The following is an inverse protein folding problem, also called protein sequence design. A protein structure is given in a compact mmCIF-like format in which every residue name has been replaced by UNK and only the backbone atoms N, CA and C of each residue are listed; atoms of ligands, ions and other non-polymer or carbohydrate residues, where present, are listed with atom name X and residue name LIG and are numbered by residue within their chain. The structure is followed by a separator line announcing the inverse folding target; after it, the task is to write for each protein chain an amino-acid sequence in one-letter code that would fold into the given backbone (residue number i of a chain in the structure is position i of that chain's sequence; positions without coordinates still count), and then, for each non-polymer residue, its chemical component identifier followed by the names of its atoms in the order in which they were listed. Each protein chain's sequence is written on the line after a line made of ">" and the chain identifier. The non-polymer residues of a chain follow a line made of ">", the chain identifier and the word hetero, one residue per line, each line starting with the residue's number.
data_IF_730506880883
#
_entry.id   IF_730506880883
#
_cell.length_a   1.000
_cell.length_b   1.000
_cell.length_c   1.000
_cell.angle_alpha   90.00
_cell.angle_beta   90.00
_cell.angle_gamma   90.00
#
_symmetry.space_group_name_H-M   'P 1'
#
loop_
_entity.id
_entity.type
_entity.pdbx_description
1 polymer ?
#
# COMPACT_ATOMS: atom_id res chain seq x y z
N UNK A 1 -30.94 51.83 24.95
CA UNK A 1 -29.50 50.97 25.08
C UNK A 1 -30.06 49.95 24.07
N UNK A 2 -29.75 49.95 22.39
CA UNK A 2 -29.97 49.15 21.74
C UNK A 2 -29.57 47.44 21.68
N UNK A 3 -29.93 47.04 21.42
CA UNK A 3 -28.87 45.47 21.58
C UNK A 3 -28.43 45.06 20.64
N UNK A 4 -26.94 44.82 20.69
CA UNK A 4 -25.77 44.72 19.55
C UNK A 4 -26.73 43.05 18.98
N UNK A 5 -26.12 43.68 17.41
CA UNK A 5 -26.76 42.38 16.28
C UNK A 5 -25.71 40.95 16.77
N UNK A 6 -26.07 39.95 17.10
CA UNK A 6 -25.36 39.08 17.84
C UNK A 6 -24.44 38.11 16.12
N UNK A 7 -23.37 37.95 15.95
CA UNK A 7 -22.60 37.55 14.95
C UNK A 7 -23.36 36.65 14.36
N UNK A 8 -23.03 36.10 13.23
CA UNK A 8 -23.91 35.23 12.54
C UNK A 8 -22.85 34.10 12.97
N UNK A 9 -23.27 32.86 13.02
CA UNK A 9 -22.57 31.69 12.68
C UNK A 9 -21.60 31.15 12.12
N UNK A 10 -20.33 30.80 12.63
CA UNK A 10 -18.93 30.42 11.64
C UNK A 10 -19.73 29.62 10.54
N UNK A 11 -20.03 29.71 9.43
CA UNK A 11 -20.88 29.75 7.80
C UNK A 11 -19.81 28.62 7.46
N UNK A 12 -20.14 26.97 7.79
CA UNK A 12 -19.74 25.97 7.15
C UNK A 12 -19.73 26.30 5.84
N UNK A 13 -18.63 26.27 4.71
CA UNK A 13 -18.31 26.37 3.85
C UNK A 13 -18.60 25.09 2.95
N UNK A 14 -19.74 24.64 2.52
CA UNK A 14 -19.90 23.26 1.54
C UNK A 14 -18.61 23.51 0.40
N UNK A 15 -18.06 21.99 0.89
CA UNK A 15 -16.84 21.41 0.22
C UNK A 15 -16.09 21.09 0.62
N UNK A 16 -15.35 20.68 1.79
CA UNK A 16 -14.56 20.18 2.18
C UNK A 16 -14.86 18.25 2.15
N UNK A 17 -14.55 17.56 1.28
CA UNK A 17 -14.51 16.14 1.16
C UNK A 17 -13.48 15.42 2.16
N UNK A 18 -13.71 15.13 2.85
CA UNK A 18 -13.12 13.88 3.67
C UNK A 18 -13.61 12.85 4.21
N UNK A 19 -12.58 11.61 3.97
CA UNK A 19 -12.81 10.40 3.92
C UNK A 19 -11.41 9.50 4.77
N UNK A 20 -11.74 9.04 5.82
CA UNK A 20 -10.50 7.95 6.48
C UNK A 20 -10.30 6.73 5.34
N UNK A 21 -9.08 6.73 5.61
CA UNK A 21 -8.20 5.70 4.73
C UNK A 21 -7.11 4.91 5.58
N UNK A 22 -7.04 3.79 5.26
CA UNK A 22 -5.50 3.12 6.23
C UNK A 22 -4.62 4.07 4.61
N UNK A 23 -3.17 4.07 5.21
CA UNK A 23 -2.42 4.41 4.64
C UNK A 23 -0.63 3.92 5.37
N UNK A 24 0.05 4.04 4.40
CA UNK A 24 1.39 3.86 5.00
C UNK A 24 2.21 5.20 5.32
N UNK A 25 2.69 5.36 6.37
CA UNK A 25 3.44 6.55 6.89
C UNK A 25 4.88 6.39 6.90
N UNK A 26 5.59 7.27 6.05
CA UNK A 26 7.11 7.28 6.31
C UNK A 26 7.00 8.59 7.26
N UNK A 27 7.53 8.26 8.57
CA UNK A 27 8.17 9.81 9.13
C UNK A 27 9.87 9.74 9.08
N UNK A 28 10.22 10.81 9.12
CA UNK A 28 12.11 11.07 8.98
C UNK A 28 12.16 12.28 9.80
N UNK A 29 13.44 11.96 10.77
CA UNK A 29 14.26 12.92 11.25
C UNK A 29 15.68 13.27 11.50
N UNK A 30 16.14 14.39 11.78
CA UNK A 30 17.93 14.73 11.47
C UNK A 30 18.14 14.20 13.32
N UNK A 31 18.65 13.20 13.56
CA UNK A 31 19.59 13.03 14.85
C UNK A 31 20.31 13.92 15.26
N UNK A 32 20.34 14.70 16.45
CA UNK A 32 21.53 15.28 17.29
C UNK A 32 21.26 16.75 16.37
N UNK A 33 19.96 17.11 16.13
CA UNK A 33 20.12 18.81 15.45
C UNK A 33 20.60 19.73 16.31
N UNK A 34 20.13 19.56 17.95
CA UNK A 34 20.30 20.25 18.98
C UNK A 34 21.82 21.11 19.02
N UNK A 35 22.81 19.85 18.69
CA UNK A 35 24.57 20.46 18.69
C UNK A 35 24.91 21.71 17.84
N UNK A 36 23.66 21.99 16.82
CA UNK A 36 23.82 22.94 15.81
C UNK A 36 23.09 24.13 16.47
N UNK A 37 23.65 25.65 15.64
CA UNK A 37 22.45 27.06 15.90
C UNK A 37 21.12 26.75 14.95
N UNK A 38 20.73 28.36 15.24
CA UNK A 38 19.43 27.52 14.50
C UNK A 38 19.49 28.01 13.02
N UNK A 39 20.61 28.68 12.63
CA UNK A 39 20.56 29.00 11.30
C UNK A 39 21.28 27.85 10.77
N UNK A 40 21.63 26.81 11.51
CA UNK A 40 22.47 25.28 10.93
C UNK A 40 21.35 24.93 10.81
N UNK A 41 20.58 24.61 11.71
CA UNK A 41 19.61 23.71 12.30
C UNK A 41 18.42 23.89 11.10
N UNK A 42 18.14 24.96 10.34
CA UNK A 42 17.22 25.41 9.35
C UNK A 42 18.08 24.91 7.93
N UNK A 43 19.27 25.62 7.98
CA UNK A 43 19.94 24.83 6.42
C UNK A 43 19.98 23.25 6.78
N UNK A 44 20.56 22.73 7.43
CA UNK A 44 20.38 21.39 7.59
C UNK A 44 19.07 20.44 7.49
N UNK A 45 17.84 21.06 7.70
CA UNK A 45 16.29 20.85 7.64
C UNK A 45 16.35 21.00 5.80
N UNK A 46 16.05 21.80 5.44
CA UNK A 46 15.85 22.55 4.26
C UNK A 46 16.63 21.75 3.26
N UNK A 47 18.14 21.28 3.18
CA UNK A 47 19.24 19.95 2.63
C UNK A 47 18.50 18.27 2.92
N UNK A 48 18.00 18.22 4.05
CA UNK A 48 17.34 17.39 4.55
C UNK A 48 15.92 16.77 3.56
N UNK A 49 15.13 17.81 3.91
CA UNK A 49 13.54 17.91 3.30
C UNK A 49 14.02 17.52 1.51
N UNK A 50 15.41 18.56 1.02
CA UNK A 50 15.26 18.10 -0.71
C UNK A 50 15.72 16.37 -0.90
N UNK A 51 16.54 15.78 -0.20
CA UNK A 51 17.40 14.09 0.30
C UNK A 51 15.48 13.55 0.30
N UNK A 52 14.87 13.74 1.21
CA UNK A 52 13.42 13.13 1.04
C UNK A 52 12.71 13.00 -0.71
N UNK A 53 12.72 14.58 -0.62
CA UNK A 53 11.82 14.19 -2.26
C UNK A 53 12.98 13.34 -3.12
N UNK A 54 13.98 13.76 -3.17
CA UNK A 54 15.18 12.49 -4.07
C UNK A 54 15.12 10.93 -3.65
N UNK A 55 14.69 10.68 -2.37
CA UNK A 55 14.34 9.24 -2.36
C UNK A 55 13.12 8.75 -2.76
N UNK A 56 12.10 9.90 -3.24
CA UNK A 56 10.86 9.59 -3.59
C UNK A 56 10.18 9.96 -5.02
N UNK A 57 11.33 10.33 -5.54
CA UNK A 57 11.53 10.21 -7.60
C UNK A 57 11.96 9.23 -8.08
N UNK A 58 12.98 8.53 -7.44
CA UNK A 58 12.97 6.95 -8.06
C UNK A 58 12.28 6.17 -8.02
N UNK A 59 10.54 6.39 -7.56
CA UNK A 59 9.76 5.20 -7.81
C UNK A 59 8.91 5.96 -8.65
N UNK A 60 7.81 4.36 -8.76
CA UNK A 60 6.58 5.30 -9.59
C UNK A 60 5.52 6.09 -9.18
N UNK A 61 4.97 7.21 -9.82
CA UNK A 61 3.86 7.93 -9.72
C UNK A 61 2.86 7.50 -9.14
N UNK A 62 2.95 6.45 -7.75
CA UNK A 62 1.79 6.46 -6.13
C UNK A 62 1.45 7.35 -6.22
N UNK A 63 0.32 7.87 -5.85
CA UNK A 63 -0.34 8.94 -5.00
C UNK A 63 0.67 8.95 -3.66
N UNK A 64 1.36 9.90 -3.48
CA UNK A 64 1.57 10.63 -2.06
C UNK A 64 1.54 12.10 -1.49
N UNK A 65 1.53 12.20 -0.18
CA UNK A 65 1.61 13.64 0.36
C UNK A 65 2.61 14.16 1.01
N UNK A 66 3.71 14.56 0.84
CA UNK A 66 4.70 15.43 1.31
C UNK A 66 4.63 16.35 2.36
N UNK A 67 4.83 15.90 3.65
CA UNK A 67 4.66 17.16 4.80
C UNK A 67 5.61 17.64 5.12
N UNK A 68 6.37 18.65 5.46
CA UNK A 68 7.47 19.34 6.47
C UNK A 68 6.43 19.93 7.54
N UNK A 69 7.81 19.79 8.80
CA UNK A 69 7.67 20.15 9.99
C UNK A 69 8.84 20.48 10.59
N UNK A 70 8.76 21.04 11.47
CA UNK A 70 10.09 21.29 12.40
C UNK A 70 10.51 20.50 13.02
N UNK A 71 9.74 19.26 13.04
CA UNK A 71 10.26 18.24 14.06
C UNK A 71 11.22 17.11 12.82
N UNK A 72 10.58 17.34 11.59
CA UNK A 72 10.86 16.31 10.21
C UNK A 72 9.87 16.19 9.27
N UNK A 73 10.27 14.90 8.22
CA UNK A 73 9.39 15.11 7.08
C UNK A 73 8.45 14.05 7.31
N UNK A 74 7.22 14.13 7.14
CA UNK A 74 6.34 13.09 6.59
C UNK A 74 5.81 12.99 5.25
N UNK A 75 5.67 11.69 5.17
CA UNK A 75 4.90 10.86 3.64
C UNK A 75 3.88 10.00 3.81
N UNK A 76 2.48 10.17 3.51
CA UNK A 76 1.77 9.62 3.25
C UNK A 76 1.99 9.11 2.14
N UNK A 77 1.75 7.99 1.98
CA UNK A 77 1.61 6.59 0.99
C UNK A 77 0.26 6.41 0.74
N UNK A 78 -0.54 6.50 -0.18
CA UNK A 78 -1.84 5.97 -0.28
C UNK A 78 -2.39 4.69 -0.99
N UNK A 79 -0.55 4.49 -2.12
CA UNK A 79 -0.55 3.20 -2.79
C UNK A 79 0.21 2.21 -2.52
N UNK A 80 1.19 1.76 -2.94
CA UNK A 80 2.16 0.18 -2.34
C UNK A 80 2.53 0.55 -1.27
N UNK A 81 2.61 -0.39 -0.04
CA UNK A 81 3.63 -0.59 1.14
C UNK A 81 5.22 -0.39 0.74
N UNK A 82 5.02 -1.22 0.10
CA UNK A 82 6.71 -1.72 -0.28
C UNK A 82 7.63 -0.47 -0.82
N UNK A 83 7.01 0.56 -1.65
CA UNK A 83 7.39 1.87 -1.93
C UNK A 83 7.84 3.04 -0.11
N UNK A 84 7.06 2.65 0.18
CA UNK A 84 7.76 3.26 1.44
C UNK A 84 8.85 2.84 2.59
N UNK A 85 9.31 1.37 2.00
CA UNK A 85 10.66 0.95 2.75
C UNK A 85 11.40 0.78 1.66
N UNK A 86 10.80 0.96 0.56
CA UNK A 86 12.32 1.21 -0.76
C UNK A 86 12.35 2.33 -0.13
N UNK A 87 11.73 3.78 -0.26
CA UNK A 87 11.86 5.03 0.06
C UNK A 87 13.08 5.21 1.10
N UNK A 88 12.53 4.87 2.01
CA UNK A 88 13.04 4.76 3.60
C UNK A 88 14.28 4.51 3.54
N UNK A 89 14.69 3.16 2.83
CA UNK A 89 16.24 2.77 2.72
C UNK A 89 16.92 3.74 1.52
N UNK A 90 16.69 3.83 0.64
CA UNK A 90 17.23 5.15 -0.60
C UNK A 90 17.65 6.24 0.32
N UNK A 91 16.82 7.00 1.07
CA UNK A 91 16.87 8.01 1.81
C UNK A 91 18.12 7.81 2.87
N UNK A 92 18.19 6.99 3.72
CA UNK A 92 19.54 6.39 4.65
C UNK A 92 19.99 6.30 4.02
N UNK A 93 20.62 5.62 2.65
CA UNK A 93 21.72 5.35 1.82
C UNK A 93 22.49 6.27 1.27
N UNK A 94 21.61 7.26 0.79
CA UNK A 94 21.50 8.79 0.35
C UNK A 94 22.04 9.56 1.33
N UNK A 95 22.05 9.75 2.44
CA UNK A 95 22.58 10.34 3.63
C UNK A 95 24.05 9.57 3.88
N UNK A 96 24.09 8.70 4.38
CA UNK A 96 25.28 7.88 4.45
C UNK A 96 26.12 8.20 3.25
N UNK A 97 25.91 8.28 2.39
CA UNK A 97 27.33 8.28 1.17
C UNK A 97 27.20 9.75 1.07
N UNK A 98 26.59 10.46 1.32
CA UNK A 98 26.62 11.97 0.96
C UNK A 98 27.08 12.63 2.05
N UNK A 99 27.16 12.42 3.10
CA UNK A 99 27.29 12.98 4.38
C UNK A 99 27.85 12.04 5.29
N UNK A 100 28.43 10.64 5.48
CA UNK A 100 29.26 9.99 5.98
C UNK A 100 29.55 10.65 7.43
N UNK A 101 28.92 9.99 8.04
CA UNK A 101 29.02 10.83 9.77
C UNK A 101 28.69 12.23 10.13
N UNK A 102 28.75 12.92 9.56
CA UNK A 102 28.45 14.25 9.78
C UNK A 102 26.52 14.38 10.13
N UNK A 103 26.06 13.63 9.15
CA UNK A 103 24.44 13.92 9.36
C UNK A 103 24.24 12.35 9.36
N UNK A 104 22.55 12.16 10.52
CA UNK A 104 22.13 10.71 10.66
C UNK A 104 20.36 11.41 10.61
N UNK A 105 19.90 10.11 10.14
CA UNK A 105 18.68 10.02 10.11
C UNK A 105 18.05 9.14 11.16
N UNK A 106 16.62 9.26 11.62
CA UNK A 106 16.13 8.20 12.33
C UNK A 106 15.27 7.92 11.40
N UNK A 107 14.35 7.07 10.70
CA UNK A 107 12.92 6.84 10.20
C UNK A 107 12.40 5.32 11.48
N UNK A 108 11.34 6.22 11.22
CA UNK A 108 9.91 5.50 11.31
C UNK A 108 8.80 5.12 10.13
N UNK A 109 8.66 3.93 9.79
CA UNK A 109 7.28 3.51 8.93
C UNK A 109 6.03 2.65 9.78
N UNK A 110 4.90 3.50 9.94
CA UNK A 110 3.68 3.05 9.96
C UNK A 110 2.55 2.92 9.11
N UNK A 111 1.98 1.87 9.51
CA UNK A 111 0.35 1.29 8.64
C UNK A 111 -0.69 1.88 9.35
N UNK A 112 -1.56 2.77 9.20
CA UNK A 112 -2.31 3.35 10.09
C UNK A 112 -3.30 4.24 9.66
N UNK A 113 -4.61 4.43 10.34
CA UNK A 113 -5.67 5.28 9.97
C UNK A 113 -5.50 6.86 9.73
N UNK A 114 -5.72 7.41 8.60
CA UNK A 114 -5.58 9.18 8.75
C UNK A 114 -7.33 9.11 7.69
N UNK A 115 -7.59 11.13 8.30
CA UNK A 115 -8.50 11.33 7.50
C UNK A 115 -8.03 12.47 7.00
N UNK A 116 -8.06 12.09 5.48
CA UNK A 116 -7.59 13.33 4.01
C UNK A 116 -8.75 13.91 4.08
N UNK A 117 -8.47 15.23 3.87
CA UNK A 117 -9.23 16.23 3.69
C UNK A 117 -8.88 17.10 2.84
N UNK A 118 -8.99 17.15 1.55
CA UNK A 118 -9.54 17.98 0.57
C UNK A 118 -9.74 19.20 0.61
N UNK A 119 -8.94 20.47 0.58
CA UNK A 119 -9.42 22.12 0.87
C UNK A 119 -9.83 22.23 -0.80
N UNK A 120 -10.56 23.24 -0.65
CA UNK A 120 -10.76 24.10 -1.97
C UNK A 120 -9.44 24.96 -2.75
N UNK A 121 -8.60 24.84 -2.13
CA UNK A 121 -7.05 25.16 -2.38
C UNK A 121 -5.84 23.96 -2.63
N UNK A 122 -6.42 22.75 -3.57
CA UNK A 122 -6.11 21.66 -3.95
C UNK A 122 -4.78 21.17 -3.13
N UNK A 123 -4.89 21.56 -2.26
CA UNK A 123 -4.16 21.08 -1.19
C UNK A 123 -4.46 19.75 0.16
N UNK A 124 -4.57 19.10 -0.18
CA UNK A 124 -5.43 17.53 0.98
C UNK A 124 -4.28 17.56 1.86
N UNK A 125 -4.94 17.82 2.89
CA UNK A 125 -4.72 17.76 4.47
C UNK A 125 -4.81 16.16 4.81
N UNK A 126 -3.73 16.08 5.72
CA UNK A 126 -3.64 14.72 6.34
C UNK A 126 -3.92 14.99 7.78
N UNK A 127 -4.70 14.52 8.44
CA UNK A 127 -5.22 14.49 9.64
C UNK A 127 -5.37 12.94 10.51
N UNK A 128 -5.08 12.98 11.70
CA UNK A 128 -5.48 11.51 12.53
C UNK A 128 -4.36 11.00 13.29
N UNK A 129 -4.57 9.96 14.02
CA UNK A 129 -3.68 9.81 15.21
C UNK A 129 -2.55 8.82 14.33
N UNK A 130 -2.65 8.09 13.03
CA UNK A 130 -1.48 7.37 12.63
C UNK A 130 -0.09 8.28 12.08
N UNK A 131 -0.58 9.65 11.79
CA UNK A 131 0.42 10.47 11.86
C UNK A 131 1.56 10.49 12.92
N UNK A 132 1.09 10.86 14.48
CA UNK A 132 1.20 10.88 15.42
C UNK A 132 1.94 9.29 15.92
N UNK A 133 1.24 8.18 15.53
CA UNK A 133 1.69 7.46 15.90
C UNK A 133 3.39 7.11 14.76
N UNK A 134 3.28 7.10 13.45
CA UNK A 134 4.34 7.13 12.98
C UNK A 134 5.31 7.99 13.05
N UNK A 135 4.97 9.15 13.75
CA UNK A 135 6.59 9.89 14.61
C UNK A 135 7.03 8.84 15.84
N UNK A 136 5.98 8.80 16.72
CA UNK A 136 6.50 7.78 17.55
C UNK A 136 7.09 6.84 17.56
N UNK A 137 7.02 6.12 16.56
CA UNK A 137 7.64 4.56 15.80
C UNK A 137 9.10 5.30 15.38
N UNK A 138 9.14 6.49 15.17
CA UNK A 138 10.51 6.74 14.75
C UNK A 138 11.63 7.32 15.76
N UNK A 139 10.81 7.97 16.79
CA UNK A 139 11.38 8.26 17.70
C UNK A 139 12.35 6.75 18.96
N UNK A 140 11.65 5.86 18.26
CA UNK A 140 12.17 4.45 19.18
C UNK A 140 13.87 4.00 18.16
N UNK A 141 13.60 4.54 16.61
CA UNK A 141 14.92 4.45 16.00
C UNK A 141 15.90 5.20 16.59
N UNK A 142 17.42 4.20 16.54
CA UNK A 142 18.63 5.29 16.79
C UNK A 142 19.14 5.75 15.24
N UNK A 143 20.09 6.60 15.49
CA UNK A 143 20.52 6.91 14.43
C UNK A 143 21.08 6.50 13.12
N UNK A 144 20.05 6.30 11.93
CA UNK A 144 20.62 5.75 10.84
C UNK A 144 19.73 4.70 11.02
N UNK A 145 19.04 4.35 11.76
CA UNK A 145 18.23 3.28 11.90
C UNK A 145 16.63 3.25 11.13
N UNK A 146 16.39 2.33 10.25
CA UNK A 146 14.82 2.32 10.42
C UNK A 146 14.18 1.35 10.77
N UNK A 147 13.10 1.65 11.38
CA UNK A 147 12.33 0.82 12.21
C UNK A 147 10.91 0.74 11.78
N UNK A 148 9.93 0.16 12.08
CA UNK A 148 8.26 -0.25 11.74
C UNK A 148 7.42 -0.66 13.24
N UNK A 149 6.31 -0.65 12.68
CA UNK A 149 5.36 -0.56 13.51
C UNK A 149 4.99 -1.96 13.08
N UNK A 150 4.42 -2.94 14.09
CA UNK A 150 3.75 -4.00 14.04
C UNK A 150 3.07 -4.17 12.77
N UNK A 151 2.15 -3.50 12.81
CA UNK A 151 0.92 -3.39 11.73
C UNK A 151 1.50 -3.42 10.02
N UNK A 152 2.28 -2.35 10.03
CA UNK A 152 3.42 -2.35 9.05
C UNK A 152 3.69 -3.86 8.63
N UNK A 153 4.67 -4.03 10.20
CA UNK A 153 5.19 -5.54 9.65
C UNK A 153 4.71 -6.40 9.19
N UNK A 154 3.60 -6.98 9.55
CA UNK A 154 2.25 -7.82 9.63
C UNK A 154 2.23 -7.85 8.10
N UNK A 155 1.80 -6.41 7.30
CA UNK A 155 1.46 -6.37 6.33
C UNK A 155 2.37 -6.64 5.00
N UNK A 156 3.71 -6.32 5.59
CA UNK A 156 4.86 -6.74 4.62
C UNK A 156 5.48 -8.38 4.36
N UNK A 157 5.21 -9.05 5.60
CA UNK A 157 5.35 -10.54 6.00
C UNK A 157 4.19 -10.86 5.09
N UNK A 158 3.11 -10.57 4.93
CA UNK A 158 1.99 -11.28 3.96
C UNK A 158 2.06 -10.66 3.03
N UNK A 159 2.81 -9.73 1.85
CA UNK A 159 3.21 -9.30 0.57
C UNK A 159 4.65 -10.22 0.26
N UNK A 160 5.26 -10.09 0.84
CA UNK A 160 6.42 -10.78 0.66
C UNK A 160 6.90 -12.14 1.39
N UNK A 161 6.43 -12.89 1.43
CA UNK A 161 6.16 -14.56 1.29
C UNK A 161 7.96 -15.20 1.79
N UNK A 162 8.65 -14.72 0.89
CA UNK A 162 9.83 -15.21 0.70
C UNK A 162 11.19 -14.26 0.89
N UNK A 163 10.75 -13.55 1.66
CA UNK A 163 11.97 -12.33 1.61
C UNK A 163 11.67 -11.67 3.39
N UNK A 164 10.45 -11.65 3.96
CA UNK A 164 9.86 -11.10 5.05
C UNK A 164 10.69 -11.58 6.24
N UNK A 165 10.82 -12.68 6.22
CA UNK A 165 11.85 -13.64 7.70
C UNK A 165 12.84 -12.84 7.77
N UNK A 166 13.75 -12.45 7.07
CA UNK A 166 15.45 -12.00 7.08
C UNK A 166 15.03 -10.17 7.17
N UNK A 167 14.30 -9.62 7.08
CA UNK A 167 14.01 -8.00 6.34
C UNK A 167 13.69 -7.49 8.00
N UNK A 168 13.47 -8.19 8.95
CA UNK A 168 13.11 -7.40 10.20
C UNK A 168 13.61 -8.20 11.53
N UNK A 169 14.23 -7.43 12.43
CA UNK A 169 15.01 -7.86 13.62
C UNK A 169 13.51 -7.50 14.47
N UNK A 170 13.01 -8.32 15.87
CA UNK A 170 11.95 -8.08 16.64
C UNK A 170 12.78 -6.92 17.94
N UNK A 171 12.37 -5.53 18.07
CA UNK A 171 13.12 -4.67 19.38
C UNK A 171 12.00 -4.76 20.72
N UNK A 172 10.73 -5.73 20.27
CA UNK A 172 9.76 -5.54 21.49
C UNK A 172 9.25 -4.55 21.64
N UNK A 173 8.45 -4.61 22.52
CA UNK A 173 7.40 -3.19 23.38
C UNK A 173 8.65 -2.21 23.35
N UNK A 174 7.89 -1.07 22.95
CA UNK A 174 7.68 0.44 23.88
C UNK A 174 7.09 0.95 23.93
N UNK A 175 7.42 1.83 24.91
CA UNK A 175 6.12 2.62 25.37
C UNK A 175 6.63 4.39 24.76
N UNK A 176 4.98 4.73 23.90
CA UNK A 176 5.76 6.40 23.72
C UNK A 176 5.01 7.02 24.94
N UNK A 177 5.00 8.36 25.24
CA UNK A 177 5.13 9.33 26.15
C UNK A 177 3.90 9.37 26.90
N UNK A 178 3.24 8.80 26.10
CA UNK A 178 1.33 8.91 26.52
C UNK A 178 1.32 7.36 26.87
N UNK A 179 2.36 6.61 27.47
CA UNK A 179 2.44 4.80 27.95
C UNK A 179 1.61 4.09 27.23
N UNK A 180 1.76 4.39 25.74
CA UNK A 180 1.09 3.39 24.52
C UNK A 180 2.10 2.37 24.02
N UNK A 181 1.54 1.38 23.83
CA UNK A 181 2.60 0.42 23.78
C UNK A 181 2.95 0.10 22.25
N UNK A 182 4.44 0.22 21.61
CA UNK A 182 4.27 0.16 20.46
C UNK A 182 5.11 -1.28 20.33
N UNK A 183 4.70 -2.11 19.11
CA UNK A 183 5.91 -3.15 18.70
C UNK A 183 6.26 -3.02 17.63
N UNK A 184 8.11 -2.67 17.76
CA UNK A 184 8.91 -2.41 16.98
C UNK A 184 9.61 -3.33 16.62
N UNK A 185 9.79 -3.06 15.40
CA UNK A 185 10.92 -3.94 14.61
C UNK A 185 12.00 -3.04 13.52
N UNK A 186 13.67 -3.60 13.65
CA UNK A 186 14.26 -2.94 13.25
C UNK A 186 14.28 -3.51 11.84
N UNK A 187 14.61 -2.19 10.45
CA UNK A 187 15.02 -2.84 9.09
C UNK A 187 16.19 -3.71 9.33
N UNK A 188 16.27 -4.26 8.82
CA UNK A 188 18.00 -5.01 8.87
C UNK A 188 18.54 -4.93 7.26
N UNK A 189 19.32 -4.42 6.84
CA UNK A 189 20.41 -3.86 5.86
C UNK A 189 19.79 -5.13 4.88
N UNK A 190 19.78 -4.76 3.39
CA UNK A 190 19.14 -6.12 2.35
C UNK A 190 20.95 -7.27 2.52
N UNK A 191 20.48 -8.18 2.78
CA UNK A 191 21.33 -9.56 2.94
C UNK A 191 21.80 -9.70 1.24
N UNK A 192 23.26 -9.87 0.92
CA UNK A 192 23.47 -10.57 -0.44
C UNK A 192 22.56 -12.01 -0.30
N UNK A 193 21.94 -12.28 -1.31
CA UNK A 193 20.92 -13.11 -1.52
C UNK A 193 22.04 -14.61 -1.88
N UNK A 194 22.42 -15.44 -1.25
CA UNK A 194 22.83 -16.77 -1.62
C UNK A 194 22.01 -17.00 -3.24
N UNK A 195 23.06 -17.40 -4.39
CA UNK A 195 22.63 -17.83 -5.05
C UNK A 195 21.21 -18.59 -5.05
N UNK A 196 20.61 -18.25 -5.58
CA UNK A 196 19.19 -18.88 -5.66
C UNK A 196 19.52 -20.23 -6.33
N UNK A 197 18.99 -21.51 -5.50
CA UNK A 197 19.43 -22.89 -5.62
C UNK A 197 18.45 -23.20 -7.13
N UNK A 198 19.68 -23.88 -7.93
CA UNK A 198 18.59 -23.88 -9.43
C UNK A 198 17.80 -24.50 -9.32
N UNK A 199 16.06 -23.74 -9.97
CA UNK A 199 14.52 -24.36 -9.44
C UNK A 199 14.71 -25.95 -9.14
N UNK A 200 14.72 -26.42 -8.07
CA UNK A 200 14.80 -28.30 -7.94
C UNK A 200 13.06 -28.82 -8.41
N UNK A 201 13.86 -28.81 -9.66
CA UNK A 201 11.59 -29.89 -10.26
C UNK A 201 11.72 -30.92 -9.27
N UNK A 202 12.66 -31.40 -8.48
CA UNK A 202 11.77 -32.49 -7.75
C UNK A 202 11.24 -32.24 -6.36
N UNK A 203 11.00 -30.73 -6.23
CA UNK A 203 10.35 -30.10 -5.30
C UNK A 203 9.06 -29.54 -5.68
N UNK A 204 8.49 -29.54 -6.79
CA UNK A 204 7.05 -28.97 -7.12
C UNK A 204 6.33 -30.54 -7.64
N UNK A 205 6.72 -31.74 -7.35
CA UNK A 205 6.17 -32.96 -7.09
C UNK A 205 5.12 -33.28 -6.16
N UNK A 206 5.29 -32.43 -4.64
CA UNK A 206 4.74 -33.17 -4.15
C UNK A 206 3.45 -31.60 -3.68
N UNK A 207 3.20 -30.82 -4.27
CA UNK A 207 1.81 -30.42 -4.31
C UNK A 207 0.52 -31.20 -5.97
N UNK A 208 0.06 -31.66 -5.00
CA UNK A 208 -0.91 -31.90 -6.50
C UNK A 208 -1.72 -30.97 -7.25
N UNK A 209 -1.58 -30.39 -8.26
CA UNK A 209 -1.84 -29.39 -9.05
C UNK A 209 -3.81 -29.54 -8.74
N UNK A 210 -3.63 -28.04 -7.97
CA UNK A 210 -5.33 -28.43 -8.17
C UNK A 210 -5.55 -27.88 -9.15
N UNK A 211 -6.13 -28.31 -10.13
CA UNK A 211 -6.59 -28.46 -11.56
C UNK A 211 -6.62 -26.82 -12.28
N UNK A 212 -5.40 -26.16 -12.84
CA UNK A 212 -5.20 -25.29 -13.75
C UNK A 212 -6.15 -24.03 -13.41
N UNK A 213 -5.69 -22.75 -12.86
CA UNK A 213 -6.02 -21.88 -13.69
C UNK A 213 -5.82 -21.60 -15.15
N UNK A 214 -6.52 -21.95 -15.86
CA UNK A 214 -6.68 -21.63 -17.09
C UNK A 214 -7.47 -20.47 -17.74
N UNK A 215 -7.16 -19.37 -17.78
CA UNK A 215 -7.59 -18.08 -18.93
C UNK A 215 -8.63 -18.93 -19.94
N UNK A 216 -9.72 -19.09 -20.26
CA UNK A 216 -10.03 -19.43 -21.04
C UNK A 216 -10.16 -18.96 -22.86
N UNK A 217 -9.76 -20.44 -23.44
CA UNK A 217 -9.17 -20.09 -24.79
C UNK A 217 -10.36 -19.39 -25.11
N UNK A 218 -10.06 -18.57 -26.30
CA UNK A 218 -10.80 -17.73 -27.17
C UNK A 218 -12.07 -18.59 -27.89
N UNK A 219 -11.59 -19.86 -28.23
CA UNK A 219 -13.20 -20.86 -28.83
C UNK A 219 -13.69 -21.12 -27.64
N UNK A 220 -13.78 -21.59 -26.28
CA UNK A 220 -14.54 -21.60 -25.69
C UNK A 220 -15.36 -20.43 -24.90
N UNK A 221 -14.76 -18.82 -24.93
CA UNK A 221 -15.53 -17.60 -24.88
C UNK A 221 -16.30 -17.56 -25.87
N UNK A 222 -16.12 -17.81 -27.12
CA UNK A 222 -17.14 -17.89 -28.01
C UNK A 222 -18.27 -18.83 -28.10
N UNK A 223 -18.21 -20.07 -27.55
CA UNK A 223 -19.25 -21.09 -27.52
C UNK A 223 -19.91 -20.47 -26.03
N UNK A 224 -19.51 -19.75 -25.16
CA UNK A 224 -20.03 -19.50 -24.04
C UNK A 224 -20.92 -18.08 -24.38
N UNK A 225 -20.29 -17.21 -25.05
CA UNK A 225 -21.15 -16.34 -26.09
C UNK A 225 -22.32 -16.61 -26.84
N UNK A 226 -22.10 -17.63 -27.58
CA UNK A 226 -23.24 -18.14 -28.67
C UNK A 226 -24.15 -18.74 -27.63
N UNK A 227 -24.14 -19.49 -26.65
CA UNK A 227 -24.87 -19.83 -25.44
C UNK A 227 -25.62 -19.08 -25.03
N UNK A 228 -25.20 -18.26 -24.37
CA UNK A 228 -25.88 -16.63 -23.40
C UNK A 228 -26.77 -16.00 -24.84
N UNK A 229 -26.33 -15.54 -25.66
CA UNK A 229 -26.95 -15.02 -26.72
C UNK A 229 -28.87 -15.65 -27.22
N UNK A 230 -28.17 -17.33 -26.74
CA UNK A 230 -29.76 -17.80 -27.33
C UNK A 230 -30.62 -17.69 -25.84
N UNK A 231 -30.29 -17.46 -24.66
CA UNK A 231 -30.74 -17.44 -23.28
C UNK A 231 -31.24 -15.44 -23.16
N UNK A 232 -30.64 -14.80 -23.79
CA UNK A 232 -30.70 -13.57 -22.99
C UNK A 232 -30.30 -12.42 -24.42
N UNK A 233 -30.60 -12.79 -25.67
CA UNK A 233 -29.85 -12.34 -26.54
C UNK A 233 -28.77 -11.22 -27.11
N UNK A 234 -29.12 -10.01 -27.32
CA UNK A 234 -27.64 -9.31 -28.54
C UNK A 234 -26.80 -8.67 -26.55
N UNK A 235 -27.13 -8.75 -25.76
CA UNK A 235 -26.72 -8.52 -24.31
C UNK A 235 -25.46 -9.40 -24.06
N UNK A 236 -25.80 -10.70 -24.12
CA UNK A 236 -24.55 -11.68 -24.30
C UNK A 236 -23.35 -11.15 -24.17
N UNK A 237 -22.87 -10.20 -25.39
CA UNK A 237 -21.84 -10.40 -26.24
C UNK A 237 -21.02 -9.13 -25.16
N UNK A 238 -21.84 -8.66 -25.11
CA UNK A 238 -21.42 -7.05 -23.93
C UNK A 238 -21.08 -7.57 -22.60
N UNK A 239 -21.82 -8.23 -21.91
CA UNK A 239 -21.81 -9.33 -20.60
C UNK A 239 -20.67 -10.23 -20.65
N UNK A 240 -20.29 -11.13 -21.46
CA UNK A 240 -18.67 -11.62 -21.96
C UNK A 240 -17.89 -10.92 -22.12
N UNK A 241 -17.71 -9.95 -22.76
CA UNK A 241 -16.55 -8.97 -22.86
C UNK A 241 -16.34 -8.30 -21.42
N UNK A 242 -17.15 -8.24 -20.99
CA UNK A 242 -16.88 -7.20 -19.44
C UNK A 242 -16.87 -8.14 -18.39
N UNK A 243 -17.11 -9.36 -18.79
CA UNK A 243 -16.80 -10.43 -17.64
C UNK A 243 -15.36 -10.79 -17.68
N UNK A 244 -15.05 -11.53 -18.92
CA UNK A 244 -13.55 -11.62 -19.24
C UNK A 244 -12.40 -11.52 -18.30
N UNK A 245 -12.15 -10.18 -18.08
CA UNK A 245 -10.59 -9.59 -17.44
C UNK A 245 -11.06 -9.80 -15.76
N UNK A 246 -12.32 -10.46 -15.51
CA UNK A 246 -12.27 -10.38 -13.93
C UNK A 246 -12.46 -12.46 -13.52
N UNK A 247 -12.33 -13.25 -14.70
CA UNK A 247 -12.18 -14.32 -14.57
C UNK A 247 -10.69 -15.25 -14.81
N UNK A 248 -10.57 -16.12 -13.73
CA UNK A 248 -9.45 -17.47 -14.04
C UNK A 248 -9.61 -18.58 -14.64
N UNK A 249 -10.98 -18.91 -14.75
CA UNK A 249 -11.65 -20.37 -15.34
C UNK A 249 -13.15 -19.96 -16.26
N UNK A 250 -12.98 -20.90 -17.32
CA UNK A 250 -14.28 -21.33 -17.65
C UNK A 250 -15.49 -21.44 -17.01
N UNK A 251 -15.21 -22.06 -15.96
CA UNK A 251 -16.43 -22.47 -14.69
C UNK A 251 -16.88 -20.83 -14.20
N UNK A 252 -15.78 -20.38 -13.57
CA UNK A 252 -16.20 -18.66 -13.18
C UNK A 252 -16.89 -17.92 -14.06
N UNK A 253 -16.13 -17.99 -15.25
CA UNK A 253 -17.06 -17.04 -16.28
C UNK A 253 -18.37 -17.95 -16.53
N UNK A 254 -19.11 -19.00 -16.88
CA UNK A 254 -19.90 -18.74 -16.31
C UNK A 254 -20.76 -18.89 -15.45
N UNK A 255 -20.70 -18.90 -14.21
CA UNK A 255 -21.03 -18.78 -12.96
C UNK A 255 -21.74 -16.89 -12.72
N UNK A 256 -20.49 -16.24 -13.21
CA UNK A 256 -20.66 -15.08 -13.43
C UNK A 256 -21.97 -14.60 -14.29
N UNK A 257 -21.75 -14.88 -15.86
CA UNK A 257 -22.84 -15.00 -16.47
C UNK A 257 -24.05 -15.47 -16.04
N UNK A 258 -24.22 -16.34 -15.55
CA UNK A 258 -25.41 -17.05 -14.74
C UNK A 258 -26.67 -16.42 -14.12
N UNK A 259 -25.76 -15.04 -13.56
CA UNK A 259 -26.31 -13.80 -12.74
C UNK A 259 -27.47 -13.19 -13.12
N UNK A 260 -26.96 -13.06 -15.12
CA UNK A 260 -27.89 -12.09 -15.91
C UNK A 260 -29.17 -13.03 -16.88
N UNK A 261 -28.97 -14.81 -16.26
CA UNK A 261 -30.57 -15.10 -16.57
C UNK A 261 -31.72 -15.14 -15.96
N UNK A 262 -32.26 -14.64 -16.31
CA UNK A 262 -33.69 -14.57 -15.63
C UNK A 262 -34.45 -15.83 -15.28
N UNK A 263 -34.76 -17.05 -16.64
CA UNK A 263 -34.89 -18.35 -15.55
C UNK A 263 -34.39 -19.23 -14.57
N UNK A 264 -34.75 -19.33 -14.08
CA UNK A 264 -34.03 -20.22 -12.52
C UNK A 264 -33.47 -21.34 -12.95
N UNK A 265 -34.56 -22.25 -14.30
CA UNK A 265 -33.62 -23.61 -14.71
C UNK A 265 -32.59 -23.72 -15.89
N UNK A 266 -32.73 -22.39 -16.68
CA UNK A 266 -32.04 -21.77 -17.74
C UNK A 266 -30.56 -21.08 -16.86
N UNK A 267 -30.76 -20.36 -15.70
CA UNK A 267 -29.47 -20.23 -14.73
C UNK A 267 -28.42 -21.25 -14.54
N UNK A 268 -29.41 -22.43 -13.39
CA UNK A 268 -28.98 -23.64 -13.51
C UNK A 268 -27.63 -24.67 -14.16
N UNK A 269 -28.62 -24.68 -15.23
CA UNK A 269 -27.89 -25.52 -16.14
C UNK A 269 -26.73 -24.54 -16.85
N UNK A 270 -26.77 -23.72 -16.91
CA UNK A 270 -25.83 -22.77 -17.85
C UNK A 270 -24.90 -22.71 -17.21
N UNK A 271 -25.15 -22.30 -15.76
CA UNK A 271 -23.60 -22.75 -14.90
C UNK A 271 -22.85 -23.99 -14.32
N UNK A 272 -23.86 -24.51 -14.28
CA UNK A 272 -23.47 -25.99 -14.28
C UNK A 272 -22.81 -27.13 -15.61
N UNK A 273 -22.82 -26.31 -16.67
CA UNK A 273 -22.26 -26.78 -17.87
C UNK A 273 -21.21 -27.14 -17.94
N UNK A 274 -20.68 -28.22 -17.90
CA UNK A 274 -19.34 -28.77 -18.01
C UNK A 274 -18.37 -28.38 -19.19
N UNK A 275 -17.38 -27.99 -19.34
CA UNK A 275 -17.05 -27.77 -20.94
C UNK A 275 -16.57 -29.14 -21.25
N UNK A 276 -17.18 -29.60 -22.56
CA UNK A 276 -17.09 -30.68 -23.22
C UNK A 276 -15.31 -30.88 -23.98
N UNK A 277 -14.72 -30.75 -22.89
CA UNK A 277 -13.19 -31.09 -23.57
C UNK A 277 -12.57 -32.45 -23.92
N UNK A 278 -13.55 -33.01 -25.39
CA UNK A 278 -12.59 -34.28 -25.43
C UNK A 278 -12.58 -34.42 -27.75
N UNK A 279 -11.94 -33.82 -27.91
CA UNK A 279 -11.90 -34.68 -29.49
C UNK A 279 -11.48 -36.03 -29.83
N UNK A 280 -12.54 -36.83 -30.43
CA UNK A 280 -12.07 -38.92 -30.32
C UNK A 280 -11.42 -38.26 -31.45
N UNK A 281 -10.35 -39.51 -30.76
CA UNK A 281 -9.88 -39.70 -32.45
C UNK A 281 -10.48 -40.42 -33.58
#
# INVERSE_FOLDING_TARGET
>A
MNPEPASPPPTERPGALSRNVVVTLLYASLAGLSRYTAAQQEGLRARFGELVRKALLGLDNSPRIVMDSADGTSVCFLGDPEEALLSARLLRDLLVQRYSRMLSARIGLHLGPVRLVSGAAERTNVLGDGINVAQRVMDFAQPNQIVVSRAYHDLLARLCEQEAGHQFDPLGPHLDKHLRAHEIYAVLPPQPRPPAPAPDQSQLEHTSPQRGLAVPAPDVVAAIESELERLIGPLARVLVHKALPRVVSTQALRELLACAIPDAAARDNFANLRAAGGRPA
#
